data_IF_579022479228
#
_entry.id   IF_579022479228
#
_cell.length_a   1.000
_cell.length_b   1.000
_cell.length_c   1.000
_cell.angle_alpha   90.00
_cell.angle_beta   90.00
_cell.angle_gamma   90.00
#
_symmetry.space_group_name_H-M   'P 1'
#
loop_
_entity.id
_entity.type
_entity.pdbx_description
1 polymer ?
#
# COMPACT_ATOMS: atom_id res chain seq x y z
N UNK A 1 44.85 -12.15 -3.37
CA UNK A 1 43.05 -12.03 -4.51
C UNK A 1 42.54 -11.48 -2.82
N UNK A 2 42.10 -10.63 -2.74
CA UNK A 2 41.04 -10.15 -2.05
C UNK A 2 39.67 -10.11 -2.67
N UNK A 3 39.20 -11.20 -2.19
CA UNK A 3 37.45 -10.70 -2.56
C UNK A 3 36.54 -10.16 -1.83
N UNK A 4 36.42 -8.97 -1.67
CA UNK A 4 35.20 -8.05 -1.65
C UNK A 4 33.62 -9.00 -1.04
N UNK A 5 33.91 -9.59 -0.55
CA UNK A 5 32.15 -9.75 -0.12
C UNK A 5 31.74 -8.34 0.49
N UNK A 6 30.62 -7.98 -1.01
CA UNK A 6 29.96 -6.75 -0.72
C UNK A 6 28.18 -7.41 -0.14
N UNK A 7 28.33 -7.72 0.76
CA UNK A 7 27.16 -7.82 1.71
C UNK A 7 26.20 -7.07 0.88
N UNK A 8 24.88 -7.28 0.49
CA UNK A 8 23.88 -6.71 0.20
C UNK A 8 23.35 -5.97 1.62
N UNK A 9 23.54 -4.87 2.03
CA UNK A 9 23.74 -4.05 3.53
C UNK A 9 22.02 -3.35 2.82
N UNK A 10 21.25 -3.46 3.89
CA UNK A 10 20.01 -2.99 3.64
C UNK A 10 20.06 -1.35 3.63
N UNK A 11 19.67 -0.29 2.70
CA UNK A 11 20.03 0.75 2.58
C UNK A 11 18.67 1.49 3.12
N UNK A 12 18.60 0.98 4.61
CA UNK A 12 17.51 1.29 5.36
C UNK A 12 18.11 3.14 5.68
N UNK A 13 17.36 4.12 5.70
CA UNK A 13 17.32 5.43 5.70
C UNK A 13 17.00 6.12 6.92
N UNK A 14 17.45 6.74 7.45
CA UNK A 14 16.48 8.04 8.85
C UNK A 14 16.23 8.80 8.19
N UNK A 15 15.68 9.89 9.00
CA UNK A 15 15.40 11.10 8.48
C UNK A 15 16.58 12.00 8.04
N UNK A 16 17.93 11.93 8.77
CA UNK A 16 18.98 12.99 8.77
C UNK A 16 19.94 11.61 7.10
N UNK A 17 19.82 10.84 6.95
CA UNK A 17 20.18 10.15 5.91
C UNK A 17 19.91 10.41 4.92
N UNK A 18 18.66 10.42 5.03
CA UNK A 18 17.88 11.02 3.44
C UNK A 18 17.68 12.38 3.59
N UNK A 19 18.03 13.23 4.34
CA UNK A 19 18.60 14.83 4.02
C UNK A 19 19.94 14.66 3.33
N UNK A 20 20.85 13.67 4.11
CA UNK A 20 22.69 13.55 3.89
C UNK A 20 22.47 13.13 1.89
N UNK A 21 21.60 12.58 1.88
CA UNK A 21 21.34 11.89 0.48
C UNK A 21 20.89 13.08 -0.63
N UNK A 22 20.55 13.69 -0.69
CA UNK A 22 19.45 15.09 -1.25
C UNK A 22 18.11 13.80 -1.87
N UNK A 23 17.70 12.76 -1.36
CA UNK A 23 16.76 12.44 -1.84
C UNK A 23 15.54 11.14 -0.79
N UNK A 24 14.38 11.38 -1.29
CA UNK A 24 13.26 10.59 -0.54
C UNK A 24 12.88 9.86 -1.56
N UNK A 25 13.13 8.30 -1.41
CA UNK A 25 12.96 7.63 -2.27
C UNK A 25 11.54 7.11 -1.84
N UNK A 26 10.37 7.04 -2.57
CA UNK A 26 8.74 6.75 -2.41
C UNK A 26 8.06 5.85 -3.14
N UNK A 27 7.88 4.39 -2.58
CA UNK A 27 7.33 3.50 -2.97
C UNK A 27 5.74 3.96 -3.85
N UNK A 28 5.40 3.22 -4.71
CA UNK A 28 3.70 3.70 -4.86
C UNK A 28 3.05 3.01 -5.74
N UNK A 29 1.85 2.91 -6.05
CA UNK A 29 0.95 1.78 -7.16
C UNK A 29 0.28 2.94 -7.82
N UNK A 30 0.25 2.60 -9.47
CA UNK A 30 -0.31 3.38 -10.38
C UNK A 30 -1.62 3.34 -10.09
N UNK A 31 -2.32 3.76 -9.31
CA UNK A 31 -4.24 3.92 -9.35
C UNK A 31 -4.59 5.34 -9.01
N UNK A 32 -5.89 5.66 -9.66
CA UNK A 32 -6.08 7.07 -9.51
C UNK A 32 -5.98 8.09 -8.15
N UNK A 33 -5.61 7.75 -7.13
CA UNK A 33 -5.68 8.18 -5.84
C UNK A 33 -4.32 8.36 -5.33
N UNK A 34 -3.07 7.85 -5.94
CA UNK A 34 -2.12 7.22 -5.18
C UNK A 34 -1.15 8.04 -6.39
N UNK A 35 -1.02 7.23 -7.58
CA UNK A 35 -0.05 8.42 -8.46
C UNK A 35 -0.33 7.56 -9.74
N UNK A 36 -0.67 8.62 -10.84
CA UNK A 36 -0.90 8.17 -12.04
C UNK A 36 -0.72 9.41 -12.92
N UNK A 37 -0.29 9.15 -14.23
CA UNK A 37 -0.32 9.80 -15.29
C UNK A 37 -1.69 10.62 -16.40
N UNK A 38 -1.37 11.83 -15.83
CA UNK A 38 -3.05 13.04 -16.48
C UNK A 38 -2.74 12.95 -17.94
N UNK A 39 -4.09 13.30 -18.93
CA UNK A 39 -4.01 13.28 -20.19
C UNK A 39 -2.61 14.45 -20.69
N UNK A 40 -1.98 15.49 -20.08
CA UNK A 40 -0.93 16.24 -19.91
C UNK A 40 0.02 15.50 -20.52
N UNK A 41 -0.04 14.13 -19.65
CA UNK A 41 1.75 13.14 -19.80
C UNK A 41 2.05 13.79 -18.20
N UNK A 42 1.64 14.50 -17.27
CA UNK A 42 2.09 15.04 -15.42
C UNK A 42 2.26 13.70 -14.45
N UNK A 43 2.66 13.61 -14.04
CA UNK A 43 2.48 12.48 -12.49
C UNK A 43 1.47 13.33 -11.63
N UNK A 44 0.21 12.87 -11.11
CA UNK A 44 -0.37 13.20 -10.59
C UNK A 44 -1.29 12.13 -9.39
N UNK A 45 -1.50 12.91 -8.06
CA UNK A 45 -2.22 12.24 -7.47
C UNK A 45 -2.13 12.23 -5.98
N UNK A 46 -2.83 12.03 -5.22
CA UNK A 46 -3.19 12.37 -3.60
C UNK A 46 -1.71 12.25 -2.99
N UNK A 47 -1.51 10.83 -2.74
CA UNK A 47 -0.47 10.26 -2.51
C UNK A 47 0.98 10.58 -3.02
N UNK A 48 0.98 11.35 -3.97
CA UNK A 48 2.39 11.67 -4.95
C UNK A 48 2.42 13.31 -4.29
N UNK A 49 1.49 13.95 -4.13
CA UNK A 49 1.69 15.02 -3.85
C UNK A 49 1.92 15.42 -2.90
N UNK A 50 0.91 14.41 -1.43
CA UNK A 50 1.42 14.31 0.36
C UNK A 50 2.85 13.98 0.22
N UNK A 51 3.60 13.29 -1.12
CA UNK A 51 4.92 12.57 -0.86
C UNK A 51 6.00 13.77 -1.24
N UNK A 52 5.73 14.76 -2.10
CA UNK A 52 6.50 15.75 -2.94
C UNK A 52 6.77 16.83 -1.37
N UNK A 53 5.51 17.10 -1.11
CA UNK A 53 5.22 18.29 0.40
C UNK A 53 6.32 17.56 1.58
N UNK A 54 6.04 16.16 1.46
CA UNK A 54 7.54 16.04 2.64
C UNK A 54 8.68 16.00 2.52
N UNK A 55 9.04 15.40 1.35
CA UNK A 55 10.08 15.75 0.24
C UNK A 55 11.10 17.77 0.39
N UNK A 56 10.10 18.38 -0.03
CA UNK A 56 10.15 19.46 0.31
C UNK A 56 10.21 20.29 1.68
N UNK A 57 9.47 19.95 2.78
CA UNK A 57 9.93 19.69 4.14
C UNK A 57 11.24 19.27 4.50
N UNK A 58 11.69 18.15 4.14
CA UNK A 58 13.22 17.80 4.36
C UNK A 58 14.09 18.62 3.47
N UNK A 59 13.82 19.12 2.64
CA UNK A 59 14.60 20.05 1.56
C UNK A 59 15.26 18.71 0.86
N UNK A 60 14.40 17.82 0.37
CA UNK A 60 15.17 16.87 -0.73
C UNK A 60 14.46 16.82 -1.70
N UNK A 61 14.64 16.10 -2.72
CA UNK A 61 13.77 15.78 -4.07
C UNK A 61 13.80 14.53 -3.79
N UNK A 62 12.35 13.97 -4.57
CA UNK A 62 11.53 12.96 -4.32
C UNK A 62 11.68 11.93 -5.96
N UNK A 63 12.04 10.99 -5.32
CA UNK A 63 12.07 10.07 -6.32
C UNK A 63 10.97 8.82 -5.80
N UNK A 64 9.98 8.55 -7.41
CA UNK A 64 9.06 7.77 -6.97
C UNK A 64 9.43 6.04 -7.72
N UNK A 65 9.23 5.04 -6.84
CA UNK A 65 9.19 3.88 -7.42
C UNK A 65 8.30 3.51 -7.83
N UNK A 66 7.01 3.00 -9.03
CA UNK A 66 6.20 2.53 -9.36
C UNK A 66 6.71 1.23 -9.36
N UNK A 67 5.57 -0.16 -8.65
CA UNK A 67 5.41 -1.18 -8.17
C UNK A 67 4.21 -1.35 -8.67
N UNK A 68 3.65 -3.19 -8.55
CA UNK A 68 2.08 -3.64 -9.58
C UNK A 68 1.71 -4.08 -8.61
N UNK A 69 2.11 -4.48 -7.24
CA UNK A 69 1.51 -5.04 -6.26
C UNK A 69 1.55 -4.40 -4.47
N UNK A 70 0.98 -4.66 -3.78
CA UNK A 70 0.69 -4.12 -2.43
C UNK A 70 2.20 -5.23 -1.05
N UNK A 71 1.73 -6.48 -2.26
CA UNK A 71 2.87 -7.45 -1.79
C UNK A 71 4.73 -6.75 -2.50
N UNK A 72 5.02 -6.56 -3.44
CA UNK A 72 5.97 -5.73 -3.90
C UNK A 72 6.27 -4.39 -3.14
N UNK A 73 5.25 -3.50 -2.55
CA UNK A 73 5.57 -2.58 -1.85
C UNK A 73 6.38 -2.74 -0.33
N UNK A 74 5.42 -3.91 -0.07
CA UNK A 74 6.54 -4.34 1.20
C UNK A 74 7.61 -5.05 1.28
N UNK A 75 7.51 -5.95 0.84
CA UNK A 75 9.04 -6.94 -0.02
C UNK A 75 10.28 -5.86 -0.24
N UNK A 76 9.83 -4.67 -1.14
CA UNK A 76 10.75 -3.64 -1.49
C UNK A 76 11.18 -2.42 -0.43
N UNK A 77 10.36 -2.00 0.60
CA UNK A 77 10.37 -1.48 1.75
C UNK A 77 11.61 -2.10 2.27
N UNK A 78 11.08 -3.62 2.99
CA UNK A 78 11.74 -4.09 3.71
C UNK A 78 13.21 -4.73 3.12
N UNK A 79 13.61 -4.45 2.06
CA UNK A 79 14.79 -4.32 1.51
C UNK A 79 15.63 -3.33 1.82
N UNK A 80 15.28 -2.22 2.10
CA UNK A 80 15.73 -0.98 1.88
C UNK A 80 15.73 -0.16 0.50
N UNK A 81 15.07 -0.78 -0.57
CA UNK A 81 15.04 -0.08 -2.11
C UNK A 81 14.02 1.44 -2.02
N UNK A 82 13.18 1.78 -0.71
CA UNK A 82 12.86 3.04 -0.72
C UNK A 82 12.83 3.37 0.68
N UNK A 83 12.55 4.35 1.23
CA UNK A 83 12.12 4.65 2.70
C UNK A 83 11.01 5.28 2.80
N UNK A 84 9.83 5.00 2.41
CA UNK A 84 8.54 5.27 2.52
C UNK A 84 7.89 4.69 1.83
N UNK A 85 6.44 4.20 1.65
CA UNK A 85 5.82 4.07 0.65
C UNK A 85 4.40 4.74 0.97
N UNK A 86 3.96 5.58 -0.12
CA UNK A 86 2.89 6.23 -0.57
C UNK A 86 1.61 5.57 -1.33
N UNK A 87 0.71 5.09 -1.13
CA UNK A 87 0.25 4.10 -1.86
C UNK A 87 -1.39 3.68 -1.58
N UNK A 88 -1.74 4.91 -0.36
CA UNK A 88 -3.24 4.75 0.09
C UNK A 88 -2.83 3.35 0.85
N UNK A 89 -2.16 2.87 1.88
CA UNK A 89 -2.12 1.68 2.31
C UNK A 89 -2.87 1.82 4.01
N UNK A 90 -3.80 1.24 3.96
CA UNK A 90 -5.00 0.54 5.09
C UNK A 90 -3.36 0.40 6.73
N UNK A 91 -3.75 1.20 7.63
CA UNK A 91 -3.01 0.62 8.72
C UNK A 91 -3.65 -0.60 9.62
N UNK A 92 -3.39 -1.45 9.58
CA UNK A 92 -4.06 -3.08 10.33
C UNK A 92 -2.65 -3.39 11.07
N UNK A 93 -3.28 -4.30 12.47
CA UNK A 93 -2.50 -4.89 13.15
C UNK A 93 -1.37 -5.58 12.69
N UNK A 94 -2.12 -6.01 11.73
CA UNK A 94 -0.87 -7.48 11.12
C UNK A 94 0.09 -6.65 10.14
N UNK A 95 -0.12 -5.92 9.71
CA UNK A 95 1.04 -4.52 8.93
C UNK A 95 1.93 -4.22 10.00
N UNK A 96 1.13 -3.30 10.72
CA UNK A 96 1.84 -2.51 11.56
C UNK A 96 3.00 -3.56 12.78
N UNK A 97 3.17 -4.93 12.33
CA UNK A 97 4.22 -5.61 13.27
C UNK A 97 5.54 -5.72 12.25
N UNK A 98 5.42 -5.45 11.31
CA UNK A 98 6.53 -4.81 10.08
C UNK A 98 7.03 -3.45 9.90
N UNK A 99 5.72 -2.97 9.99
CA UNK A 99 6.50 -1.75 9.36
C UNK A 99 5.56 -0.23 10.27
N UNK A 100 6.53 0.75 10.51
CA UNK A 100 5.84 2.00 10.91
C UNK A 100 5.28 3.15 9.73
N UNK A 101 3.48 3.48 10.83
CA UNK A 101 2.53 4.47 9.98
C UNK A 101 2.87 5.28 10.63
N UNK A 102 2.84 6.46 9.54
CA UNK A 102 2.13 7.80 9.99
C UNK A 102 1.19 7.75 10.84
N UNK A 103 0.62 9.13 11.40
CA UNK A 103 -0.39 9.20 11.92
C UNK A 103 -1.61 9.25 10.82
N UNK A 104 -2.69 8.65 10.61
CA UNK A 104 -3.69 7.84 9.97
C UNK A 104 -4.16 9.73 9.64
N UNK A 105 -4.16 9.97 8.26
CA UNK A 105 -4.72 11.28 7.61
C UNK A 105 -5.90 11.30 7.04
N UNK A 106 -6.51 10.40 6.97
CA UNK A 106 -7.72 9.57 6.52
C UNK A 106 -8.18 8.31 7.58
N UNK A 107 -9.46 8.63 7.26
CA UNK A 107 -10.46 7.18 7.51
C UNK A 107 -11.62 7.14 6.50
N UNK A 108 -11.39 5.62 6.26
CA UNK A 108 -12.30 5.18 4.89
C UNK A 108 -12.61 3.88 5.72
N UNK A 109 -14.33 3.81 5.24
CA UNK A 109 -15.24 2.62 5.41
C UNK A 109 -14.77 1.87 4.36
N UNK A 110 -15.05 0.72 4.58
CA UNK A 110 -14.49 -0.87 3.78
C UNK A 110 -16.15 -0.97 3.45
N UNK A 111 -16.79 -0.54 2.17
CA UNK A 111 -17.71 -1.32 1.50
C UNK A 111 -17.98 -2.40 0.45
N UNK A 112 -18.61 -3.06 0.32
CA UNK A 112 -19.25 -4.50 -0.51
C UNK A 112 -19.99 -3.96 -1.78
N UNK A 113 -19.40 -3.50 -2.90
CA UNK A 113 -19.75 -3.21 -3.89
C UNK A 113 -20.92 -4.77 -4.44
N UNK A 114 -21.98 -4.18 -5.07
CA UNK A 114 -23.39 -5.17 -5.54
C UNK A 114 -23.53 -4.98 -6.56
N UNK A 115 -24.76 -6.03 -7.73
CA UNK A 115 -25.22 -5.48 -8.53
C UNK A 115 -26.31 -4.82 -8.32
N UNK A 116 -26.65 -3.75 -8.84
CA UNK A 116 -28.16 -3.70 -8.94
C UNK A 116 -29.32 -4.47 -8.40
N UNK A 117 -29.78 -4.19 -6.96
CA UNK A 117 -30.80 -4.93 -6.63
C UNK A 117 -30.53 -6.30 -5.66
N UNK A 118 -29.09 -6.04 -5.48
CA UNK A 118 -28.46 -6.93 -4.31
C UNK A 118 -28.22 -6.06 -3.17
N UNK A 119 -28.64 -6.34 -1.97
CA UNK A 119 -28.64 -5.18 -0.72
C UNK A 119 -28.16 -5.56 0.27
N UNK A 120 -26.92 -6.41 0.48
CA UNK A 120 -26.83 -7.13 2.05
C UNK A 120 -26.55 -6.20 2.92
N UNK A 121 -27.14 -6.51 3.99
CA UNK A 121 -27.68 -5.68 5.36
C UNK A 121 -26.61 -6.42 6.40
N UNK A 122 -25.94 -7.11 6.43
CA UNK A 122 -25.28 -8.34 7.38
C UNK A 122 -23.72 -8.87 6.92
N UNK A 123 -22.67 -9.20 7.22
CA UNK A 123 -21.70 -9.96 6.83
C UNK A 123 -22.62 -11.67 6.71
N UNK A 124 -23.79 -11.75 7.53
CA UNK A 124 -24.30 -12.93 7.03
C UNK A 124 -24.59 -13.34 5.69
N UNK A 125 -25.38 -12.00 5.00
CA UNK A 125 -25.92 -12.02 3.51
C UNK A 125 -25.12 -12.68 2.61
N UNK A 126 -23.49 -12.07 2.95
CA UNK A 126 -22.40 -12.84 2.17
C UNK A 126 -22.19 -13.90 2.06
N UNK A 127 -22.59 -15.00 2.99
CA UNK A 127 -22.56 -16.48 3.21
C UNK A 127 -23.26 -16.95 2.42
N UNK A 128 -22.70 -18.11 0.97
CA UNK A 128 -22.91 -18.77 -0.09
C UNK A 128 -22.56 -17.85 -1.44
N UNK A 129 -22.47 -16.37 -1.47
CA UNK A 129 -22.34 -15.56 -2.76
C UNK A 129 -21.21 -15.02 -2.70
N UNK A 130 -20.83 -15.13 -4.19
CA UNK A 130 -19.51 -15.58 -4.61
C UNK A 130 -18.77 -13.95 -4.49
N UNK A 131 -17.69 -13.66 -3.61
CA UNK A 131 -17.27 -12.35 -3.33
C UNK A 131 -15.56 -12.75 -4.00
N UNK A 132 -15.37 -11.52 -4.50
CA UNK A 132 -14.05 -11.05 -5.10
C UNK A 132 -13.28 -10.13 -4.19
N UNK A 133 -12.09 -10.20 -4.39
CA UNK A 133 -11.26 -9.28 -3.19
C UNK A 133 -10.03 -9.37 -4.09
N UNK A 134 -9.47 -7.93 -4.07
CA UNK A 134 -8.04 -8.20 -5.06
C UNK A 134 -6.90 -8.49 -3.24
N UNK A 135 -5.59 -9.40 -4.25
CA UNK A 135 -5.04 -9.90 -3.44
C UNK A 135 -3.85 -8.96 -2.70
N UNK A 136 -3.71 -9.08 -1.43
CA UNK A 136 -2.53 -7.90 -0.54
C UNK A 136 -3.31 -6.63 0.21
N UNK A 137 -4.99 -7.13 -0.11
CA UNK A 137 -5.41 -5.97 0.20
C UNK A 137 -6.27 -5.53 2.02
N UNK A 138 -6.23 -5.06 2.24
CA UNK A 138 -6.89 -5.00 3.87
C UNK A 138 -8.14 -5.52 3.90
N UNK A 139 -9.02 -5.87 2.96
CA UNK A 139 -10.17 -6.09 2.86
C UNK A 139 -9.98 -7.88 3.34
N UNK A 140 -9.40 -8.43 2.91
CA UNK A 140 -8.31 -9.85 2.91
C UNK A 140 -8.91 -10.13 4.54
N UNK A 141 -8.09 -8.98 5.09
CA UNK A 141 -7.53 -9.26 6.71
C UNK A 141 -9.23 -9.26 7.20
N UNK A 142 -9.94 -8.31 6.66
CA UNK A 142 -11.63 -8.27 7.69
C UNK A 142 -12.17 -9.41 6.93
N UNK A 143 -12.50 -9.71 5.86
CA UNK A 143 -12.93 -11.31 5.66
C UNK A 143 -12.32 -12.26 6.53
N UNK A 144 -10.86 -12.50 6.71
CA UNK A 144 -10.66 -13.21 7.67
C UNK A 144 -11.63 -13.51 9.11
N UNK A 145 -11.43 -12.10 9.49
CA UNK A 145 -11.65 -11.98 10.79
C UNK A 145 -13.44 -12.19 10.76
N UNK A 146 -13.89 -11.71 10.02
CA UNK A 146 -15.46 -12.04 9.52
C UNK A 146 -15.71 -13.48 9.29
N UNK A 147 -15.21 -14.52 8.78
CA UNK A 147 -15.17 -16.24 8.83
C UNK A 147 -14.86 -16.38 10.54
N UNK A 148 -14.41 -15.88 11.42
CA UNK A 148 -14.47 -16.31 12.42
C UNK A 148 -15.98 -16.38 13.01
N UNK A 149 -16.80 -15.71 12.84
CA UNK A 149 -17.60 -15.79 13.26
C UNK A 149 -18.93 -16.40 11.83
N UNK A 150 -18.52 -16.30 11.05
CA UNK A 150 -19.46 -16.68 9.84
C UNK A 150 -18.46 -18.16 8.64
N UNK A 151 -18.35 -19.23 9.82
CA UNK A 151 -17.51 -20.39 9.08
C UNK A 151 -17.75 -20.60 7.13
N UNK A 152 -18.90 -20.03 6.99
CA UNK A 152 -19.36 -20.80 5.68
C UNK A 152 -18.87 -19.85 4.52
N UNK A 153 -18.26 -18.28 4.80
CA UNK A 153 -17.92 -17.62 4.20
C UNK A 153 -16.71 -17.65 3.55
N UNK A 154 -16.95 -17.55 2.11
CA UNK A 154 -15.84 -17.37 1.34
C UNK A 154 -15.74 -16.30 0.26
N UNK A 155 -14.83 -16.35 -0.29
CA UNK A 155 -14.24 -15.52 -1.38
C UNK A 155 -13.34 -15.91 -2.30
N UNK A 156 -13.16 -15.65 -3.70
CA UNK A 156 -11.75 -15.45 -4.99
C UNK A 156 -10.93 -14.66 -4.32
N UNK A 157 -9.97 -14.66 -4.37
CA UNK A 157 -8.63 -13.23 -4.65
C UNK A 157 -8.17 -13.55 -5.95
N UNK A 158 -8.65 -11.82 -6.22
CA UNK A 158 -8.00 -11.84 -7.84
C UNK A 158 -6.81 -10.85 -7.56
N UNK A 159 -6.20 -11.54 -8.50
CA UNK A 159 -4.61 -10.70 -8.89
C UNK A 159 -5.36 -8.78 -9.75
N UNK A 160 -4.42 -7.93 -9.50
CA UNK A 160 -4.78 -6.55 -10.30
C UNK A 160 -4.93 -5.31 -9.34
N UNK A 161 -4.41 -4.37 -10.04
CA UNK A 161 -4.88 -3.28 -9.27
C UNK A 161 -6.06 -3.04 -8.03
N UNK A 162 -5.46 -2.83 -7.10
CA UNK A 162 -6.52 -2.23 -5.70
C UNK A 162 -6.98 -0.99 -5.94
#
# INVERSE_FOLDING_TARGET
MFILFTGCQKDIRGPDEIKAKGTLRVLTLNSPTTYYENREGEHVGFERDLAALYADHLGVEVEFLVVDTIEQLFESLRLGKADLVAAGIAKTKARSKGVLFSPAYQKVSLDVVCRRGVKPDSPKDLVGRKLLVGNGTSYVEVLEQLKKEHPDLSWSVVEGPS
#
